data_IF_399386115162
#
_entry.id   IF_399386115162
#
_cell.length_a   1.000
_cell.length_b   1.000
_cell.length_c   1.000
_cell.angle_alpha   90.00
_cell.angle_beta   90.00
_cell.angle_gamma   90.00
#
_symmetry.space_group_name_H-M   'P 1'
#
loop_
_entity.id
_entity.type
_entity.pdbx_description
1 polymer ?
#
# COMPACT_ATOMS: atom_id res chain seq x y z
N UNK A 1 25.01 80.06 24.85
CA UNK A 1 23.77 80.28 25.25
C UNK A 1 22.46 79.60 24.60
N UNK A 2 21.74 79.44 24.03
CA UNK A 2 21.25 77.98 25.23
C UNK A 2 20.43 76.53 23.74
N UNK A 3 20.78 75.81 24.82
CA UNK A 3 19.70 74.38 24.13
C UNK A 3 18.23 74.65 23.85
N UNK A 4 17.46 74.37 22.78
CA UNK A 4 16.62 73.48 23.20
C UNK A 4 15.97 72.71 21.91
N UNK A 5 15.81 71.27 22.64
CA UNK A 5 15.61 70.52 22.10
C UNK A 5 14.02 70.07 22.33
N UNK A 6 13.48 69.46 21.44
CA UNK A 6 12.18 69.03 20.88
C UNK A 6 11.97 67.89 20.07
N UNK A 7 12.09 67.49 20.95
CA UNK A 7 11.90 65.57 20.66
C UNK A 7 10.39 65.42 19.24
N UNK A 8 10.31 65.06 18.28
CA UNK A 8 9.56 64.91 17.71
C UNK A 8 8.97 62.95 17.94
N UNK A 9 7.95 62.54 18.75
CA UNK A 9 7.81 61.25 18.77
C UNK A 9 7.51 60.66 17.18
N UNK A 10 8.42 59.45 17.18
CA UNK A 10 8.36 58.63 16.52
C UNK A 10 6.81 57.62 16.52
N UNK A 11 6.19 57.98 15.57
CA UNK A 11 4.63 57.14 15.76
C UNK A 11 4.92 55.87 15.68
N UNK A 12 4.46 54.87 17.03
CA UNK A 12 4.21 53.32 17.63
C UNK A 12 3.61 52.73 16.84
N UNK A 13 3.04 52.62 15.40
CA UNK A 13 2.29 52.09 14.51
C UNK A 13 2.65 51.78 13.32
N UNK A 14 4.09 50.84 13.67
CA UNK A 14 4.09 49.82 12.79
C UNK A 14 3.67 49.05 12.26
N UNK A 15 2.80 48.66 11.67
CA UNK A 15 1.46 47.43 10.82
C UNK A 15 2.45 46.75 10.21
N UNK A 16 2.98 45.42 10.95
CA UNK A 16 3.22 44.20 10.05
C UNK A 16 2.03 43.59 9.50
N UNK A 17 2.12 44.07 8.45
CA UNK A 17 1.46 42.99 7.50
C UNK A 17 2.32 41.46 7.97
N UNK A 18 2.11 40.58 8.36
CA UNK A 18 2.29 39.05 8.21
C UNK A 18 1.28 38.42 7.19
N UNK A 19 1.30 38.57 5.83
CA UNK A 19 0.51 37.83 5.05
C UNK A 19 1.11 36.37 5.67
N UNK A 20 -0.46 35.68 6.75
CA UNK A 20 -0.44 34.11 7.03
C UNK A 20 -0.81 33.76 5.33
N UNK A 21 -0.03 33.15 4.81
CA UNK A 21 -0.12 32.15 3.93
C UNK A 21 -0.29 30.89 4.55
N UNK A 22 -1.76 30.18 5.02
CA UNK A 22 -2.77 29.74 5.92
C UNK A 22 -1.73 28.26 4.17
N UNK A 23 -1.23 27.79 3.49
CA UNK A 23 -0.87 27.05 2.63
C UNK A 23 -1.85 25.86 3.73
N UNK A 24 -3.07 25.85 3.43
CA UNK A 24 -4.03 24.51 3.62
C UNK A 24 -3.15 24.06 2.88
N UNK A 25 -2.81 22.58 3.04
CA UNK A 25 -2.20 21.56 2.50
C UNK A 25 -3.47 21.31 1.84
N UNK A 26 -3.53 21.56 0.52
CA UNK A 26 -5.24 20.53 -0.25
C UNK A 26 -4.70 19.30 -0.10
N UNK A 27 -4.72 18.79 0.46
CA UNK A 27 -4.98 17.10 0.65
C UNK A 27 -6.06 16.69 -0.55
N UNK A 28 -5.14 16.68 -1.78
CA UNK A 28 -5.62 16.10 -3.10
C UNK A 28 -6.28 15.00 -2.27
N UNK A 29 -7.68 14.93 -2.51
CA UNK A 29 -8.31 13.72 -1.82
C UNK A 29 -7.94 12.73 -2.82
N UNK A 30 -7.68 11.47 -2.60
CA UNK A 30 -6.99 10.49 -3.41
C UNK A 30 -8.62 9.84 -3.65
N UNK A 31 -9.43 10.08 -4.51
CA UNK A 31 -10.26 10.03 -5.11
C UNK A 31 -10.39 8.38 -5.60
N UNK A 32 -11.17 7.33 -4.68
CA UNK A 32 -11.10 5.89 -6.13
C UNK A 32 -13.10 6.04 -5.90
N UNK A 33 -12.77 6.20 -7.19
CA UNK A 33 -14.69 6.41 -7.20
C UNK A 33 -15.04 4.76 -7.24
N UNK A 34 -16.37 5.41 -6.56
CA UNK A 34 -17.46 4.24 -6.63
C UNK A 34 -18.28 4.31 -8.06
N UNK A 35 -18.02 2.84 -8.46
CA UNK A 35 -19.17 2.62 -9.77
C UNK A 35 -20.96 3.68 -9.25
N UNK A 36 -21.69 3.73 -10.00
CA UNK A 36 -22.68 4.20 -10.06
C UNK A 36 -24.48 3.30 -8.95
N UNK A 37 -23.47 2.12 -9.01
CA UNK A 37 -24.45 1.15 -7.97
C UNK A 37 -23.30 0.05 -7.24
N UNK A 38 -23.85 0.34 -5.69
CA UNK A 38 -22.79 -0.51 -5.08
C UNK A 38 -23.66 -1.50 -4.46
N UNK A 39 -23.24 -2.77 -4.13
CA UNK A 39 -24.62 -3.77 -3.12
C UNK A 39 -24.01 -3.34 -1.44
N UNK A 40 -25.47 -3.10 -0.96
CA UNK A 40 -25.26 -2.69 0.36
C UNK A 40 -25.08 -4.01 1.21
N UNK A 41 -24.09 -3.60 1.96
CA UNK A 41 -23.89 -4.69 3.05
C UNK A 41 -23.82 -4.13 4.20
N UNK A 42 -24.13 -4.76 5.56
CA UNK A 42 -24.44 -4.87 6.78
C UNK A 42 -23.17 -5.63 7.48
N UNK A 43 -22.23 -4.74 7.70
CA UNK A 43 -21.04 -5.39 9.09
C UNK A 43 -20.92 -5.89 10.54
N UNK A 44 -20.88 -6.83 10.81
CA UNK A 44 -20.81 -7.61 11.56
C UNK A 44 -20.07 -7.21 12.97
N UNK A 45 -18.65 -6.88 12.26
CA UNK A 45 -17.62 -6.86 12.78
C UNK A 45 -16.48 -7.02 12.28
N UNK A 46 -15.24 -5.51 12.49
CA UNK A 46 -13.92 -5.78 11.93
C UNK A 46 -12.69 -6.67 12.29
N UNK A 47 -12.46 -7.33 11.77
CA UNK A 47 -11.76 -8.50 11.53
C UNK A 47 -9.91 -8.16 12.01
N UNK A 48 -9.47 -7.45 11.17
CA UNK A 48 -7.99 -6.67 11.29
C UNK A 48 -8.18 -5.43 10.46
N UNK A 49 -6.79 -5.23 10.01
CA UNK A 49 -7.19 -3.88 9.29
C UNK A 49 -7.29 -4.05 7.89
N UNK A 50 -7.44 -5.31 7.21
CA UNK A 50 -8.29 -5.42 5.92
C UNK A 50 -9.33 -6.66 5.24
N UNK A 51 -9.98 -6.79 6.52
CA UNK A 51 -10.94 -7.96 6.48
C UNK A 51 -12.06 -7.51 7.47
N UNK A 52 -13.61 -7.45 6.73
CA UNK A 52 -14.35 -7.82 7.76
C UNK A 52 -15.43 -8.80 7.64
N UNK A 53 -16.29 -8.98 8.57
CA UNK A 53 -17.10 -9.62 8.74
C UNK A 53 -18.91 -9.28 8.24
N UNK A 54 -19.36 -9.90 7.52
CA UNK A 54 -20.73 -9.25 7.39
C UNK A 54 -21.51 -10.04 8.33
N UNK A 55 -23.34 -9.32 8.46
CA UNK A 55 -23.98 -10.11 8.92
C UNK A 55 -24.55 -11.47 8.26
N UNK A 56 -24.37 -11.45 6.93
CA UNK A 56 -25.06 -12.76 6.17
C UNK A 56 -23.88 -13.60 6.13
N UNK A 57 -23.00 -13.89 7.23
CA UNK A 57 -22.09 -14.73 6.96
C UNK A 57 -20.94 -14.91 6.11
N UNK A 58 -20.63 -13.45 5.28
CA UNK A 58 -19.61 -13.69 4.32
C UNK A 58 -18.48 -12.89 5.43
N UNK A 59 -16.94 -13.25 4.72
CA UNK A 59 -16.34 -12.41 5.03
C UNK A 59 -15.29 -12.12 4.12
N UNK A 60 -14.81 -10.29 4.03
CA UNK A 60 -14.92 -9.91 3.31
C UNK A 60 -13.33 -9.41 3.11
N UNK A 61 -12.18 -9.89 2.43
CA UNK A 61 -11.00 -9.35 2.13
C UNK A 61 -11.31 -8.25 1.24
N UNK A 62 -10.78 -6.81 1.53
CA UNK A 62 -10.54 -5.77 0.89
C UNK A 62 -9.80 -5.96 -0.03
N UNK A 63 -9.37 -5.40 -1.19
CA UNK A 63 -8.62 -6.18 -3.15
C UNK A 63 -8.27 -4.19 -2.26
N UNK A 64 -6.54 -4.67 -2.92
CA UNK A 64 -5.67 -3.46 -3.26
C UNK A 64 -4.66 -2.72 -1.58
N UNK A 65 -4.95 -3.84 -0.36
CA UNK A 65 -4.64 -3.30 0.36
C UNK A 65 -4.16 -4.46 1.20
N UNK A 66 -3.07 -4.41 1.79
CA UNK A 66 -2.39 -5.22 2.77
C UNK A 66 -2.00 -4.41 4.26
N UNK A 67 -3.24 -4.88 5.18
CA UNK A 67 -2.71 -3.94 6.35
C UNK A 67 -1.55 -4.91 7.45
N UNK A 68 -1.35 -5.17 8.28
CA UNK A 68 -0.39 -5.29 9.74
C UNK A 68 -1.23 -6.40 10.14
N UNK A 69 -0.23 -7.23 9.60
CA UNK A 69 -1.38 -8.36 10.82
C UNK A 69 -1.55 -8.11 12.61
N UNK A 70 -3.03 -8.27 13.17
CA UNK A 70 -2.94 -8.49 14.41
C UNK A 70 -2.70 -9.70 15.02
N UNK A 71 -1.36 -9.91 15.81
CA UNK A 71 -0.71 -10.92 16.04
C UNK A 71 -1.64 -12.13 16.72
N UNK A 72 -1.28 -13.40 16.29
CA UNK A 72 -1.96 -14.03 16.57
C UNK A 72 -1.48 -15.56 17.37
N UNK A 73 -2.03 -15.88 19.00
CA UNK A 73 -1.84 -17.20 19.85
C UNK A 73 -0.36 -16.73 20.12
N UNK A 74 -0.33 -15.49 21.20
CA UNK A 74 1.19 -14.92 21.81
C UNK A 74 2.33 -14.89 20.89
N UNK A 75 1.86 -14.17 19.90
CA UNK A 75 2.49 -13.22 19.23
C UNK A 75 2.32 -11.71 19.39
N UNK A 76 3.26 -11.07 18.98
CA UNK A 76 2.91 -9.70 19.28
C UNK A 76 2.55 -9.49 17.33
N UNK A 77 1.37 -8.05 17.92
CA UNK A 77 1.34 -7.90 16.31
C UNK A 77 2.36 -6.98 15.47
N UNK A 78 2.03 -6.74 14.00
CA UNK A 78 2.65 -6.03 13.47
C UNK A 78 2.94 -4.42 13.90
N UNK A 79 3.68 -3.66 13.74
CA UNK A 79 3.58 -2.27 13.84
C UNK A 79 2.10 -1.92 12.96
N UNK A 80 1.58 -1.04 13.96
CA UNK A 80 0.28 -0.06 13.06
C UNK A 80 -0.93 -1.40 12.74
N UNK A 81 -1.03 -2.64 13.32
CA UNK A 81 -1.86 -3.33 12.81
C UNK A 81 -3.08 -2.93 13.94
N UNK A 82 -2.84 -2.46 15.00
CA UNK A 82 -4.36 -2.23 15.85
C UNK A 82 -4.82 -0.72 15.45
N UNK A 83 -3.48 0.06 15.17
CA UNK A 83 -4.19 1.18 14.72
C UNK A 83 -5.14 1.15 13.40
N UNK A 84 -4.74 0.10 12.76
CA UNK A 84 -5.20 -0.20 11.51
C UNK A 84 -6.93 -0.96 11.28
N UNK A 85 -6.75 -1.40 12.27
CA UNK A 85 -7.99 -2.18 12.89
C UNK A 85 -9.19 -1.09 13.12
N UNK A 86 -8.36 -0.73 14.45
CA UNK A 86 -9.61 0.74 15.23
C UNK A 86 -9.74 1.58 13.79
N UNK A 87 -9.03 2.12 12.84
CA UNK A 87 -9.10 3.08 11.81
C UNK A 87 -10.72 2.18 11.12
N UNK A 88 -10.19 1.00 10.73
CA UNK A 88 -11.66 0.70 9.90
C UNK A 88 -12.63 0.47 10.60
N UNK A 89 -12.37 0.10 12.01
CA UNK A 89 -13.53 0.14 12.67
C UNK A 89 -14.63 1.27 12.88
N UNK A 90 -13.76 2.49 12.73
CA UNK A 90 -14.09 3.77 12.99
C UNK A 90 -15.20 4.16 11.54
N UNK A 91 -14.03 3.22 10.60
CA UNK A 91 -14.67 3.95 8.82
C UNK A 91 -16.24 3.40 8.87
N UNK A 92 -15.94 2.14 9.67
CA UNK A 92 -17.68 1.39 9.79
C UNK A 92 -19.13 1.72 10.05
N UNK A 93 -17.78 2.42 11.50
CA UNK A 93 -19.05 2.93 12.50
C UNK A 93 -19.47 4.63 12.12
N UNK A 94 -18.68 5.24 11.12
CA UNK A 94 -19.22 6.41 10.62
C UNK A 94 -20.34 6.25 9.50
N UNK A 95 -20.14 4.94 9.17
CA UNK A 95 -21.49 4.56 7.66
C UNK A 95 -22.65 3.83 8.59
N UNK A 96 -22.70 3.73 10.10
CA UNK A 96 -23.60 3.31 10.85
C UNK A 96 -23.82 1.25 11.05
N UNK A 97 -22.52 0.69 10.47
CA UNK A 97 -22.27 -0.28 9.82
C UNK A 97 -22.46 -0.71 8.55
N UNK A 98 -23.24 -0.10 7.74
CA UNK A 98 -23.61 0.01 6.48
C UNK A 98 -22.82 0.36 5.72
N UNK A 99 -22.02 -0.11 4.82
CA UNK A 99 -21.00 -0.26 3.34
C UNK A 99 -21.48 -0.42 2.03
N UNK A 100 -21.07 -0.35 1.06
CA UNK A 100 -21.18 -0.30 -0.05
C UNK A 100 -20.37 -1.39 -0.55
N UNK A 101 -20.87 -2.38 -1.14
CA UNK A 101 -19.88 -3.39 -1.94
C UNK A 101 -19.80 -3.67 -2.91
N UNK A 102 -18.29 -4.15 -3.73
CA UNK A 102 -18.01 -3.62 -5.23
C UNK A 102 -17.37 -5.25 -5.47
N UNK A 103 -18.18 -6.54 -6.04
CA UNK A 103 -16.89 -7.43 -6.36
C UNK A 103 -15.53 -7.25 -6.85
N UNK A 104 -14.51 -7.71 -6.37
CA UNK A 104 -13.57 -7.95 -7.85
C UNK A 104 -14.24 -8.88 -8.94
N UNK A 105 -13.20 -8.76 -10.22
CA UNK A 105 -13.20 -9.78 -11.19
C UNK A 105 -12.90 -11.61 -10.81
N UNK A 106 -11.73 -11.52 -9.29
CA UNK A 106 -12.04 -12.53 -9.05
C UNK A 106 -13.04 -12.51 -7.78
N UNK A 107 -13.83 -13.40 -7.40
CA UNK A 107 -15.12 -13.11 -6.47
C UNK A 107 -14.50 -13.61 -4.93
N UNK A 108 -13.64 -15.01 -4.96
CA UNK A 108 -12.94 -15.21 -3.52
C UNK A 108 -11.74 -15.41 -3.77
N UNK A 109 -10.81 -15.53 -2.41
CA UNK A 109 -9.78 -16.07 -2.24
C UNK A 109 -9.63 -17.61 -2.44
N UNK A 110 -8.60 -18.25 -1.71
CA UNK A 110 -8.31 -19.69 -1.50
C UNK A 110 -8.60 -19.53 0.18
N UNK A 111 -9.45 -19.59 0.41
CA UNK A 111 -9.56 -19.39 1.69
C UNK A 111 -11.30 -19.16 1.89
N UNK A 112 -11.93 -18.75 0.99
CA UNK A 112 -13.26 -18.61 0.15
C UNK A 112 -13.51 -17.50 1.06
N UNK A 113 -12.58 -16.53 1.33
CA UNK A 113 -13.00 -14.59 1.73
C UNK A 113 -13.47 -13.99 0.49
N UNK A 114 -14.77 -13.53 0.14
CA UNK A 114 -15.22 -12.49 -0.88
C UNK A 114 -14.15 -11.63 -0.92
N UNK A 115 -13.42 -11.34 -2.11
CA UNK A 115 -13.09 -10.23 -2.47
C UNK A 115 -13.72 -9.19 -3.02
N UNK A 116 -13.52 -8.30 -2.63
CA UNK A 116 -14.35 -7.04 -2.74
C UNK A 116 -13.76 -5.50 -2.61
N UNK A 117 -14.03 -4.49 -3.01
CA UNK A 117 -13.91 -3.18 -2.75
C UNK A 117 -15.01 -2.49 -1.91
N UNK A 118 -14.56 -1.60 -0.85
CA UNK A 118 -15.57 -1.35 0.24
C UNK A 118 -15.59 0.45 -0.18
N UNK A 119 -16.66 0.49 0.06
CA UNK A 119 -17.75 2.02 0.17
C UNK A 119 -18.08 2.64 1.67
N UNK A 120 -17.61 3.85 2.39
CA UNK A 120 -18.61 4.76 3.23
C UNK A 120 -19.53 4.88 2.83
N UNK A 121 -20.74 5.43 3.61
CA UNK A 121 -22.11 6.01 3.70
C UNK A 121 -21.41 7.40 2.44
N UNK A 122 -20.35 8.28 2.75
CA UNK A 122 -19.74 9.47 2.04
C UNK A 122 -19.57 9.07 0.79
N UNK A 123 -19.32 7.84 0.46
CA UNK A 123 -18.88 7.12 -1.02
C UNK A 123 -17.50 7.21 -1.46
N UNK A 124 -17.08 7.17 -0.16
CA UNK A 124 -15.28 7.18 -0.30
C UNK A 124 -14.52 5.98 -0.25
N UNK A 125 -13.97 5.21 -0.91
CA UNK A 125 -13.54 4.12 -0.87
C UNK A 125 -12.31 3.80 0.57
N UNK A 126 -12.61 2.55 1.48
CA UNK A 126 -12.24 2.64 2.33
C UNK A 126 -10.18 1.94 2.09
N UNK A 127 -10.42 1.06 1.46
CA UNK A 127 -9.03 0.92 1.62
C UNK A 127 -7.70 2.08 1.14
N UNK A 128 -8.49 3.31 -0.07
CA UNK A 128 -8.02 4.20 -0.52
C UNK A 128 -7.79 4.89 0.95
N UNK A 129 -9.03 5.20 1.82
CA UNK A 129 -8.42 5.92 3.63
C UNK A 129 -7.65 5.40 4.37
N UNK A 130 -7.40 4.46 4.23
CA UNK A 130 -6.12 3.85 5.18
C UNK A 130 -5.00 3.64 4.31
N UNK A 131 -4.34 3.12 3.32
CA UNK A 131 -3.24 3.87 2.41
C UNK A 131 -3.13 5.33 2.85
N UNK A 132 -3.99 5.91 2.93
CA UNK A 132 -3.29 7.66 2.22
C UNK A 132 -3.54 8.17 4.00
N UNK A 133 -3.57 6.96 4.96
CA UNK A 133 -3.48 7.56 6.40
C UNK A 133 -2.03 6.39 6.96
N UNK A 134 -1.33 5.77 5.88
CA UNK A 134 -0.10 4.91 6.12
C UNK A 134 -0.94 3.78 6.80
N UNK A 135 -1.75 3.51 6.69
CA UNK A 135 -2.32 2.09 7.96
C UNK A 135 -2.29 0.57 6.78
N UNK A 136 -2.16 0.71 5.73
CA UNK A 136 -1.54 -0.96 5.24
C UNK A 136 -0.73 -0.13 3.65
N UNK A 137 -0.21 -1.03 3.25
CA UNK A 137 0.36 -1.29 1.93
C UNK A 137 -0.22 -1.41 0.72
N UNK A 138 -0.15 -1.17 -0.42
CA UNK A 138 -0.84 -0.81 -1.86
C UNK A 138 -0.42 -2.65 -2.41
N UNK A 139 -1.04 -3.18 -2.75
CA UNK A 139 -0.95 -4.30 -3.63
C UNK A 139 -1.62 -4.47 -4.52
N UNK A 140 -0.82 -4.94 -6.02
CA UNK A 140 -1.75 -5.27 -7.19
C UNK A 140 -1.93 -7.03 -6.93
N UNK A 141 -2.71 -7.39 -6.94
CA UNK A 141 -3.55 -8.64 -7.36
C UNK A 141 -4.25 -9.14 -8.37
N UNK A 142 -3.54 -9.28 -9.56
CA UNK A 142 -4.15 -9.63 -10.79
C UNK A 142 -5.25 -11.02 -10.97
N UNK A 143 -6.29 -10.53 -10.75
CA UNK A 143 -6.93 -9.88 -11.96
C UNK A 143 -7.73 -8.92 -11.33
N UNK A 144 -7.74 -8.45 -9.90
CA UNK A 144 -8.22 -7.32 -9.15
C UNK A 144 -7.56 -6.18 -9.20
N UNK A 145 -7.69 -5.66 -10.21
CA UNK A 145 -6.35 -4.28 -10.58
C UNK A 145 -7.33 -2.74 -10.74
N UNK A 146 -8.50 -3.27 -10.55
CA UNK A 146 -9.14 -1.74 -11.10
C UNK A 146 -8.49 -0.57 -10.51
N UNK A 147 -8.48 -0.39 -9.29
CA UNK A 147 -8.13 0.83 -8.14
C UNK A 147 -7.12 1.05 -8.30
N UNK A 148 -5.94 -0.11 -8.76
CA UNK A 148 -4.48 0.11 -8.18
C UNK A 148 -4.05 1.45 -8.27
N UNK A 149 -4.27 1.74 -9.36
CA UNK A 149 -3.77 3.51 -9.51
C UNK A 149 -3.94 4.84 -8.58
N UNK A 150 -5.35 4.39 -8.01
CA UNK A 150 -5.93 5.88 -7.49
C UNK A 150 -5.25 5.32 -5.61
N UNK A 151 -5.39 3.56 -5.58
CA UNK A 151 -4.56 3.48 -4.08
C UNK A 151 -3.69 3.68 -4.25
N UNK A 152 -2.41 3.27 -5.47
CA UNK A 152 -1.18 3.89 -5.09
C UNK A 152 -0.87 5.39 -5.34
N UNK A 153 -1.75 6.07 -5.51
CA UNK A 153 -1.74 7.48 -4.96
C UNK A 153 -2.11 7.83 -3.56
N UNK A 154 -2.68 7.19 -3.38
CA UNK A 154 -3.19 7.33 -1.34
C UNK A 154 -1.63 7.23 -0.87
N UNK A 155 -1.58 5.79 -1.07
CA UNK A 155 -0.25 5.11 -0.39
C UNK A 155 1.30 5.93 -0.39
N UNK A 156 1.05 6.63 -2.20
CA UNK A 156 2.19 7.85 -1.96
C UNK A 156 2.26 8.70 -0.85
N UNK A 157 1.12 9.48 -1.43
CA UNK A 157 0.57 10.61 -0.22
C UNK A 157 0.36 10.35 1.30
N UNK A 158 1.01 9.00 1.26
CA UNK A 158 1.16 8.97 3.37
C UNK A 158 2.58 8.70 3.43
N UNK A 159 3.29 8.10 2.49
CA UNK A 159 4.64 8.26 2.14
C UNK A 159 5.37 9.10 2.49
N UNK A 160 5.07 10.40 1.15
CA UNK A 160 5.40 11.54 1.49
C UNK A 160 5.31 12.41 2.86
N UNK A 161 4.47 11.91 2.89
CA UNK A 161 3.60 12.79 4.51
C UNK A 161 4.65 12.22 5.76
N UNK A 162 5.09 10.99 5.31
CA UNK A 162 5.61 10.25 6.45
C UNK A 162 4.71 9.15 7.64
N UNK A 163 3.25 9.24 7.15
CA UNK A 163 2.41 8.96 7.97
C UNK A 163 2.52 7.44 8.43
N UNK A 164 1.72 7.10 9.25
CA UNK A 164 1.65 5.44 9.69
C UNK A 164 3.53 4.40 9.67
N UNK A 165 2.75 3.55 8.58
CA UNK A 165 3.88 2.73 8.54
C UNK A 165 5.08 3.48 7.66
N UNK A 166 4.58 4.46 7.29
CA UNK A 166 6.12 5.57 6.30
C UNK A 166 7.03 6.21 7.39
N UNK A 167 6.60 6.66 8.69
CA UNK A 167 7.42 7.21 9.58
C UNK A 167 8.49 7.00 9.60
N UNK A 168 9.27 5.52 9.37
CA UNK A 168 10.21 4.97 8.83
C UNK A 168 10.14 4.55 7.82
N UNK A 169 11.09 3.72 6.91
CA UNK A 169 10.84 3.30 5.42
C UNK A 169 10.89 1.67 6.27
N UNK A 170 9.81 1.30 5.35
CA UNK A 170 9.31 -0.37 5.52
C UNK A 170 10.00 -0.99 4.75
N UNK A 171 11.18 -0.48 3.57
CA UNK A 171 11.70 -1.08 2.40
C UNK A 171 13.00 -1.67 2.99
N UNK A 172 13.15 -2.98 2.88
CA UNK A 172 14.71 -3.36 3.54
C UNK A 172 15.35 -3.91 2.46
N UNK A 173 16.50 -4.51 2.38
CA UNK A 173 17.49 -4.44 1.62
C UNK A 173 17.03 -6.02 1.51
N UNK A 174 17.26 -6.65 0.01
CA UNK A 174 16.85 -7.94 -0.60
C UNK A 174 17.91 -8.90 0.29
N UNK A 175 19.28 -8.23 0.51
CA UNK A 175 20.38 -9.36 1.19
C UNK A 175 19.78 -9.12 2.81
N UNK A 176 18.74 -8.17 3.86
CA UNK A 176 18.43 -8.75 4.95
C UNK A 176 16.99 -9.38 4.58
N UNK A 177 16.96 -10.41 4.01
CA UNK A 177 15.39 -10.98 3.96
C UNK A 177 15.77 -12.23 4.40
N UNK A 178 15.11 -12.57 5.76
CA UNK A 178 15.39 -13.62 6.80
C UNK A 178 13.80 -14.64 6.58
N UNK A 179 12.99 -13.87 6.45
CA UNK A 179 11.78 -14.61 6.29
C UNK A 179 10.60 -14.52 5.80
N UNK A 180 10.04 -15.58 5.08
CA UNK A 180 8.36 -15.38 4.11
C UNK A 180 7.34 -14.62 4.80
N UNK A 181 6.79 -14.17 3.59
CA UNK A 181 5.31 -13.32 3.85
C UNK A 181 5.50 -12.28 3.21
N UNK A 182 4.50 -10.87 3.74
CA UNK A 182 4.90 -9.72 2.54
C UNK A 182 6.16 -8.99 3.19
N UNK A 183 6.45 -8.70 2.20
CA UNK A 183 7.56 -7.45 2.20
C UNK A 183 7.50 -6.15 1.80
N UNK A 184 8.26 -5.41 1.66
CA UNK A 184 9.17 -4.36 0.78
C UNK A 184 10.39 -4.41 0.64
N UNK A 185 11.27 -4.69 -0.51
CA UNK A 185 12.24 -4.76 -1.02
C UNK A 185 13.25 -4.15 -2.18
N UNK A 186 14.24 -3.90 -1.31
CA UNK A 186 14.74 -2.85 -2.63
C UNK A 186 16.36 -3.80 -3.12
N UNK A 187 16.44 -3.91 -4.55
CA UNK A 187 17.89 -4.44 -4.56
C UNK A 187 18.43 -3.95 -5.79
N UNK A 188 19.40 -4.27 -6.55
CA UNK A 188 20.06 -4.18 -8.02
C UNK A 188 19.87 -5.09 -9.01
N UNK A 189 19.19 -5.04 -9.60
CA UNK A 189 18.44 -6.17 -10.86
C UNK A 189 20.18 -6.61 -11.21
N UNK A 190 20.11 -8.00 -10.66
CA UNK A 190 21.78 -8.65 -11.36
C UNK A 190 21.85 -9.55 -13.22
N UNK A 191 20.89 -9.86 -13.00
CA UNK A 191 19.98 -10.42 -14.40
C UNK A 191 19.12 -10.28 -14.55
N UNK A 192 18.55 -10.36 -15.96
CA UNK A 192 16.91 -11.11 -16.38
C UNK A 192 16.46 -11.98 -17.39
N UNK A 193 16.17 -12.72 -16.86
CA UNK A 193 15.93 -14.03 -17.97
C UNK A 193 14.35 -13.96 -18.59
N UNK A 194 14.22 -14.65 -19.48
CA UNK A 194 13.02 -15.11 -19.90
C UNK A 194 12.99 -16.39 -20.42
N UNK A 195 11.85 -17.60 -20.20
CA UNK A 195 11.74 -18.83 -20.60
C UNK A 195 10.58 -18.89 -20.51
N UNK A 196 10.25 -20.40 -20.61
CA UNK A 196 9.10 -21.09 -20.55
C UNK A 196 7.78 -20.89 -19.34
N UNK A 197 8.80 -20.70 -17.75
CA UNK A 197 8.59 -20.55 -16.72
C UNK A 197 8.24 -18.76 -16.69
N UNK A 198 8.45 -17.89 -17.32
CA UNK A 198 8.00 -16.46 -17.45
C UNK A 198 9.72 -15.73 -17.71
N UNK A 199 9.01 -14.42 -16.90
CA UNK A 199 10.19 -13.88 -16.76
C UNK A 199 10.53 -13.73 -15.44
N UNK A 200 12.00 -14.09 -15.19
CA UNK A 200 12.99 -13.86 -13.96
C UNK A 200 13.69 -12.87 -13.53
N UNK A 201 13.57 -12.31 -12.46
CA UNK A 201 14.17 -11.09 -12.15
C UNK A 201 15.28 -11.92 -11.06
N UNK A 202 16.58 -11.55 -11.02
CA UNK A 202 17.82 -12.11 -10.17
C UNK A 202 17.95 -10.36 -9.44
N UNK A 203 18.02 -10.79 -7.90
CA UNK A 203 18.48 -9.57 -7.01
C UNK A 203 19.44 -10.61 -6.06
N UNK A 204 20.52 -9.79 -5.56
CA UNK A 204 21.46 -10.61 -4.19
C UNK A 204 20.27 -10.51 -3.58
N UNK A 205 21.17 -11.91 -2.28
CA UNK A 205 20.62 -12.55 -1.57
C UNK A 205 19.56 -13.49 -1.52
N UNK A 206 19.79 -14.31 -2.91
CA UNK A 206 18.97 -15.07 -3.05
C UNK A 206 17.70 -15.16 -3.58
N UNK A 207 17.35 -13.77 -3.09
CA UNK A 207 15.81 -13.30 -3.87
C UNK A 207 15.64 -13.27 -5.19
N UNK A 208 14.87 -14.00 -5.80
CA UNK A 208 14.17 -13.76 -7.27
C UNK A 208 12.66 -13.48 -7.66
N UNK A 209 12.67 -12.42 -8.40
CA UNK A 209 11.16 -12.24 -8.32
C UNK A 209 10.82 -13.04 -9.61
N UNK A 210 9.38 -13.22 -10.08
CA UNK A 210 8.77 -14.29 -10.95
C UNK A 210 7.80 -13.41 -11.75
N UNK A 211 7.88 -13.27 -12.67
CA UNK A 211 6.69 -12.96 -13.78
C UNK A 211 5.69 -14.18 -14.37
N UNK A 212 4.89 -14.69 -13.91
CA UNK A 212 3.87 -15.94 -14.67
C UNK A 212 4.01 -15.83 -16.23
N UNK A 213 4.11 -16.52 -17.41
CA UNK A 213 4.09 -16.55 -18.77
C UNK A 213 2.59 -15.64 -18.95
N UNK A 214 1.58 -16.38 -18.32
CA UNK A 214 0.31 -15.75 -18.53
C UNK A 214 -0.01 -13.89 -18.00
N UNK A 215 1.19 -13.87 -17.26
CA UNK A 215 1.10 -12.46 -16.59
C UNK A 215 1.79 -11.24 -17.32
N UNK A 216 2.99 -11.81 -17.87
CA UNK A 216 4.21 -10.97 -18.94
C UNK A 216 3.45 -10.25 -19.74
N UNK A 217 2.08 -10.56 -20.48
CA UNK A 217 1.33 -9.22 -21.37
C UNK A 217 1.12 -8.58 -20.36
N UNK A 218 1.05 -8.20 -18.83
CA UNK A 218 0.48 -6.94 -18.38
C UNK A 218 1.48 -5.98 -17.84
N UNK A 219 2.95 -6.19 -18.23
CA UNK A 219 4.18 -5.73 -18.09
C UNK A 219 4.46 -5.00 -19.59
N UNK A 220 5.30 -3.58 -19.41
CA UNK A 220 5.92 -3.13 -20.44
C UNK A 220 6.87 -4.21 -20.79
N UNK A 221 7.30 -4.18 -21.95
CA UNK A 221 8.65 -5.10 -22.71
C UNK A 221 10.07 -4.34 -22.43
N UNK A 222 10.08 -2.80 -22.33
CA UNK A 222 10.89 -1.76 -22.40
C UNK A 222 11.12 -1.57 -20.95
N UNK A 223 10.68 -1.70 -20.37
CA UNK A 223 10.79 -1.57 -18.86
C UNK A 223 11.69 -2.57 -18.29
N UNK A 224 11.25 -4.06 -18.71
CA UNK A 224 11.58 -5.22 -18.61
C UNK A 224 13.01 -5.36 -18.66
N UNK A 225 12.98 -4.72 -19.94
CA UNK A 225 14.38 -4.94 -20.65
C UNK A 225 15.00 -4.24 -19.92
N UNK A 226 14.72 -2.94 -19.34
CA UNK A 226 16.01 -1.72 -18.85
C UNK A 226 16.01 -2.14 -17.40
N UNK A 227 15.83 -2.80 -16.50
CA UNK A 227 15.84 -3.25 -15.53
C UNK A 227 17.28 -4.01 -14.94
N UNK A 228 18.01 -4.44 -15.78
CA UNK A 228 19.11 -4.85 -15.32
C UNK A 228 19.94 -4.12 -15.19
N UNK A 229 20.57 -3.98 -13.93
CA UNK A 229 21.72 -2.81 -13.28
C UNK A 229 21.18 -1.91 -12.36
N UNK A 230 19.89 -1.73 -12.64
CA UNK A 230 19.09 -0.94 -12.21
C UNK A 230 18.50 -1.19 -10.29
N UNK A 231 18.30 -0.25 -10.04
CA UNK A 231 17.95 -0.72 -8.38
C UNK A 231 16.35 -0.33 -8.29
N UNK A 232 15.78 -1.24 -8.09
CA UNK A 232 14.10 -1.46 -8.00
C UNK A 232 13.52 -1.76 -6.78
N UNK A 233 12.64 -1.00 -6.24
CA UNK A 233 12.02 -1.73 -5.28
C UNK A 233 10.66 -2.67 -6.12
N UNK A 234 10.72 -4.05 -4.97
CA UNK A 234 9.92 -4.68 -5.26
C UNK A 234 8.64 -4.58 -4.34
N UNK A 235 7.47 -4.87 -4.13
CA UNK A 235 6.65 -5.57 -3.11
C UNK A 235 5.82 -6.77 -3.30
N UNK A 236 5.42 -7.33 -2.42
CA UNK A 236 4.53 -8.87 -2.53
C UNK A 236 4.98 -9.99 -1.54
N UNK A 237 4.55 -10.49 -1.48
CA UNK A 237 4.97 -12.28 -1.23
C UNK A 237 5.70 -13.15 -1.28
N UNK A 238 6.61 -13.10 -0.54
CA UNK A 238 8.07 -13.68 -0.30
C UNK A 238 7.54 -15.30 -0.17
N UNK A 239 8.20 -16.32 -0.67
CA UNK A 239 7.69 -17.20 -0.90
C UNK A 239 9.68 -18.07 -0.02
N UNK A 240 9.11 -19.39 1.20
CA UNK A 240 10.34 -20.01 0.87
C UNK A 240 10.44 -21.23 -0.04
N UNK A 241 11.31 -21.41 -0.92
CA UNK A 241 11.33 -22.79 -1.86
C UNK A 241 12.26 -23.54 -1.60
N UNK A 242 13.14 -23.57 -0.08
CA UNK A 242 13.62 -24.48 0.41
C UNK A 242 12.68 -25.40 1.18
N UNK A 243 11.63 -25.22 1.46
CA UNK A 243 10.36 -25.78 2.46
C UNK A 243 9.75 -26.30 1.58
N UNK A 244 9.53 -26.40 0.11
CA UNK A 244 9.17 -27.78 -0.82
C UNK A 244 9.74 -28.52 -1.32
N UNK A 245 11.22 -29.30 -1.06
CA UNK A 245 11.75 -30.27 -0.92
C UNK A 245 12.05 -29.49 -2.49
N UNK A 246 13.88 -29.86 -2.51
CA UNK A 246 14.54 -30.20 -3.92
C UNK A 246 14.59 -28.41 -4.26
N UNK A 247 15.40 -27.51 -4.11
CA UNK A 247 16.44 -26.92 -4.85
C UNK A 247 17.40 -27.29 -5.52
N UNK A 248 17.20 -27.36 -6.71
CA UNK A 248 18.34 -27.80 -7.70
C UNK A 248 19.60 -26.56 -7.45
N UNK A 249 20.34 -26.81 -7.11
CA UNK A 249 21.33 -25.26 -7.14
C UNK A 249 21.62 -25.33 -8.91
N UNK A 250 21.62 -23.96 -8.94
CA UNK A 250 21.92 -22.93 -8.52
C UNK A 250 20.73 -22.11 -7.81
N UNK A 251 18.93 -22.79 -7.56
CA UNK A 251 18.35 -21.92 -7.54
C UNK A 251 18.12 -21.34 -6.13
N UNK A 252 17.76 -19.60 -6.37
CA UNK A 252 17.33 -19.23 -5.19
C UNK A 252 16.65 -19.36 -4.53
N UNK A 253 16.51 -19.22 -2.83
CA UNK A 253 15.67 -19.98 -1.94
C UNK A 253 14.40 -18.80 -2.02
N UNK A 254 14.55 -17.79 -2.28
CA UNK A 254 13.71 -16.90 -1.82
C UNK A 254 13.03 -16.39 -3.24
N UNK A 255 11.60 -16.26 -3.39
CA UNK A 255 10.88 -16.17 -4.31
C UNK A 255 9.55 -15.25 -4.48
N UNK A 256 9.25 -13.96 -4.55
CA UNK A 256 8.44 -13.29 -4.85
C UNK A 256 7.85 -13.26 -6.43
N UNK A 257 6.56 -13.69 -6.54
CA UNK A 257 5.67 -13.51 -7.87
C UNK A 257 4.55 -12.39 -7.75
N UNK A 258 5.70 -11.75 -9.05
CA UNK A 258 4.77 -10.65 -9.46
C UNK A 258 3.54 -10.86 -10.26
N UNK A 259 2.06 -10.59 -9.96
CA UNK A 259 1.16 -10.91 -10.51
C UNK A 259 0.62 -9.19 -11.18
N UNK A 260 1.07 -7.89 -10.53
CA UNK A 260 1.08 -6.68 -11.56
C UNK A 260 1.92 -5.86 -11.55
N UNK A 261 2.03 -4.82 -12.78
CA UNK A 261 3.30 -3.45 -12.65
C UNK A 261 3.36 -3.03 -11.61
N UNK A 262 2.19 -2.73 -10.35
CA UNK A 262 2.38 -1.81 -9.45
C UNK A 262 3.27 -2.79 -8.68
N UNK A 263 3.41 -3.67 -8.70
CA UNK A 263 4.32 -4.69 -7.83
C UNK A 263 5.57 -4.71 -7.54
N UNK A 264 6.05 -3.40 -8.53
CA UNK A 264 7.58 -3.17 -8.99
C UNK A 264 7.32 -1.57 -9.45
N UNK A 265 8.39 -1.33 -8.75
CA UNK A 265 8.92 0.18 -9.01
C UNK A 265 9.98 0.45 -9.02
N UNK A 266 10.46 1.35 -9.88
CA UNK A 266 11.86 1.98 -9.93
C UNK A 266 12.09 3.08 -8.80
N UNK A 267 13.09 2.71 -8.00
CA UNK A 267 14.17 3.73 -7.30
C UNK A 267 13.96 5.16 -8.05
N UNK A 268 14.12 6.00 -7.77
CA UNK A 268 14.89 7.33 -8.66
C UNK A 268 16.40 7.27 -8.64
#
# INVERSE_FOLDING_TARGET
MGFCQLLKKASLAGAFFVPGIWLSAAQAQVFCPAPASVAPVHVQRVVDGDTVRLKDGRSVRMIGINAPETGKKGRSGEPFAVAARQRLQALVNASDGHLGLVPGREGNDRYGRTLAHLYGADGNNLEAQLLAEGLGFQVGVAPNVELVACQQAAENSARNARLGLWRQSPVQSVTQLKRSGFALVSGRVSKVERNRGGVWIELPGSLVLRIAPDRVRLFDAAMLNGLQGKTIEARGWVQDRSRRGGLKKPQARWLLPLTDPSMLGSTP
#
